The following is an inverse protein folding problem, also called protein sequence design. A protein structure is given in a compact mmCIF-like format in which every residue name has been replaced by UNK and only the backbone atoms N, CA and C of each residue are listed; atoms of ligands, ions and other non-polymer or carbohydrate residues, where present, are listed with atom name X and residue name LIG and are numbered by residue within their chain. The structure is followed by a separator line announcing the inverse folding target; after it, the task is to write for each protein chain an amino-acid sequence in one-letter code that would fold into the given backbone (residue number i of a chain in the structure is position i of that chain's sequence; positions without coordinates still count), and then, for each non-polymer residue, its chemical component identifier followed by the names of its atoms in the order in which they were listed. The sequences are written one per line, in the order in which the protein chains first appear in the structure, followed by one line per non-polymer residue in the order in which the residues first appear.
data_IF_496177597363
#
_entry.id   IF_496177597363
#
_cell.length_a   1.000
_cell.length_b   1.000
_cell.length_c   1.000
_cell.angle_alpha   90.00
_cell.angle_beta   90.00
_cell.angle_gamma   90.00
#
_symmetry.space_group_name_H-M   'P 1'
#
loop_
_entity.id
_entity.type
_entity.pdbx_description
1 polymer ?
#
# COMPACT_ATOMS: atom_id res chain seq x y z
N UNK A 1 27.95 7.59 -12.69
CA UNK A 1 27.06 5.85 -12.70
C UNK A 1 26.66 6.24 -13.73
N UNK A 2 26.16 5.23 -14.38
CA UNK A 2 25.16 5.00 -15.51
C UNK A 2 24.06 4.34 -14.94
N UNK A 3 23.30 4.93 -14.81
CA UNK A 3 21.80 4.56 -14.54
C UNK A 3 21.76 2.90 -14.91
N UNK A 4 21.00 1.85 -14.23
CA UNK A 4 21.27 0.48 -14.35
C UNK A 4 20.08 0.43 -14.98
N UNK A 5 18.79 1.41 -14.89
CA UNK A 5 17.34 1.38 -15.66
C UNK A 5 17.23 3.07 -16.06
N UNK A 6 16.45 2.51 -17.26
CA UNK A 6 16.52 3.84 -18.18
C UNK A 6 15.40 4.84 -17.71
N UNK A 7 15.38 6.29 -18.15
CA UNK A 7 14.49 7.14 -17.59
C UNK A 7 13.05 6.75 -17.11
N UNK A 8 12.51 6.37 -17.99
CA UNK A 8 11.12 5.97 -18.79
C UNK A 8 10.85 4.61 -17.45
N UNK A 9 11.93 3.63 -17.08
CA UNK A 9 11.35 2.83 -15.89
C UNK A 9 11.25 3.16 -14.18
N UNK A 10 12.39 4.41 -14.30
CA UNK A 10 12.12 5.12 -13.24
C UNK A 10 10.84 6.08 -13.11
N UNK A 11 10.48 6.37 -14.08
CA UNK A 11 9.71 7.65 -13.95
C UNK A 11 8.06 6.64 -13.71
N UNK A 12 7.77 5.64 -14.28
CA UNK A 12 7.34 4.24 -14.22
C UNK A 12 6.92 3.69 -12.67
N UNK A 13 7.78 3.70 -11.96
CA UNK A 13 7.70 3.37 -10.70
C UNK A 13 7.92 4.32 -9.81
N UNK A 14 7.97 5.67 -10.15
CA UNK A 14 7.56 6.89 -9.73
C UNK A 14 6.13 7.07 -9.48
N UNK A 15 5.82 7.01 -10.49
CA UNK A 15 3.81 7.17 -10.86
C UNK A 15 3.24 5.68 -10.07
N UNK A 16 3.84 4.70 -10.17
CA UNK A 16 2.73 3.89 -9.17
C UNK A 16 2.74 3.88 -8.15
N UNK A 17 4.09 4.53 -7.33
CA UNK A 17 4.07 4.60 -6.31
C UNK A 17 3.89 5.86 -5.78
N UNK A 18 3.67 6.84 -6.37
CA UNK A 18 2.61 8.12 -5.75
C UNK A 18 1.09 7.64 -6.09
N UNK A 19 0.67 7.13 -7.10
CA UNK A 19 -0.86 6.81 -6.95
C UNK A 19 -1.01 5.91 -5.82
N UNK A 20 -0.29 5.16 -5.35
CA UNK A 20 -0.39 4.57 -4.03
C UNK A 20 -0.70 4.94 -3.02
N UNK A 21 0.92 5.87 -2.54
CA UNK A 21 1.11 6.89 -1.38
C UNK A 21 -0.33 7.89 -1.40
N UNK A 22 -1.51 8.63 -2.70
CA UNK A 22 -2.34 9.37 -2.73
C UNK A 22 -3.43 8.81 -1.16
N UNK A 23 -3.28 7.31 -1.70
CA UNK A 23 -4.21 6.92 -0.20
C UNK A 23 -3.87 7.06 1.32
N UNK A 24 -2.67 7.58 1.77
CA UNK A 24 -2.06 7.65 2.73
C UNK A 24 -2.20 8.99 3.15
N UNK A 25 -2.35 10.16 2.65
CA UNK A 25 -2.56 11.43 2.58
C UNK A 25 -3.09 12.00 3.80
N UNK A 26 -3.99 11.38 4.09
CA UNK A 26 -4.61 11.97 5.40
C UNK A 26 -4.37 10.84 7.10
N UNK A 27 -3.53 9.71 6.67
CA UNK A 27 -3.10 8.83 7.71
C UNK A 27 -2.11 9.43 8.44
N UNK A 28 -1.80 9.46 9.90
CA UNK A 28 -0.78 9.72 10.44
C UNK A 28 0.16 8.59 10.20
N UNK A 29 1.36 8.85 10.21
CA UNK A 29 2.31 8.63 10.26
C UNK A 29 2.72 8.51 12.19
N UNK A 30 3.67 7.79 12.87
CA UNK A 30 4.12 7.60 14.24
C UNK A 30 4.56 8.97 14.42
N UNK A 31 4.13 9.45 15.68
CA UNK A 31 4.30 11.30 15.72
C UNK A 31 3.71 12.11 15.24
N UNK A 32 2.28 11.82 14.84
CA UNK A 32 1.62 12.54 13.67
C UNK A 32 1.52 13.63 13.38
N UNK A 33 3.06 13.39 12.21
CA UNK A 33 3.59 13.42 10.69
C UNK A 33 2.33 12.48 10.41
N UNK A 34 2.19 13.36 8.84
CA UNK A 34 1.44 13.01 7.65
C UNK A 34 2.23 13.55 6.41
N UNK A 35 1.60 12.74 5.37
CA UNK A 35 2.54 12.80 3.66
C UNK A 35 2.33 13.73 3.75
N UNK A 36 2.66 14.99 3.09
CA UNK A 36 2.39 16.03 2.49
C UNK A 36 2.84 16.58 1.19
N UNK A 37 3.91 15.33 0.55
CA UNK A 37 3.62 15.33 -0.59
C UNK A 37 4.71 14.12 -1.16
N UNK A 38 4.76 13.99 -2.58
CA UNK A 38 5.69 12.81 -2.95
C UNK A 38 6.40 13.68 -4.47
N UNK A 39 7.48 13.67 -4.48
CA UNK A 39 7.98 14.14 -5.52
C UNK A 39 9.32 13.10 -6.40
N UNK A 40 9.14 13.74 -7.73
CA UNK A 40 10.33 13.44 -8.46
C UNK A 40 11.42 13.40 -7.94
N UNK A 41 12.76 12.31 -7.71
CA UNK A 41 13.93 12.68 -8.04
C UNK A 41 14.25 12.60 -9.20
N UNK A 42 15.65 14.01 -9.54
CA UNK A 42 15.87 14.32 -11.09
C UNK A 42 16.45 13.14 -11.58
N UNK A 43 16.71 12.44 -12.36
CA UNK A 43 17.72 11.60 -13.00
C UNK A 43 18.62 11.67 -13.46
N UNK A 44 19.88 10.94 -13.15
CA UNK A 44 19.51 9.55 -12.95
C UNK A 44 19.00 8.69 -11.72
N UNK A 45 18.79 9.51 -10.55
CA UNK A 45 18.42 9.57 -9.34
C UNK A 45 17.19 8.28 -9.27
N UNK A 46 17.57 6.84 -9.29
CA UNK A 46 16.65 5.77 -8.70
C UNK A 46 16.14 5.66 -7.63
N UNK A 47 15.48 7.27 -7.10
CA UNK A 47 14.63 7.17 -5.51
C UNK A 47 13.69 8.01 -6.23
N UNK A 48 12.99 8.04 -5.24
CA UNK A 48 11.45 8.63 -4.89
C UNK A 48 11.81 9.80 -3.54
N UNK A 49 11.29 10.93 -3.52
CA UNK A 49 10.93 11.27 -2.64
C UNK A 49 9.97 11.99 -1.52
N UNK A 50 9.50 11.67 -0.48
CA UNK A 50 8.42 11.58 0.54
C UNK A 50 8.71 13.00 1.16
N UNK A 51 7.57 13.77 1.17
CA UNK A 51 7.18 14.91 1.97
C UNK A 51 6.58 14.80 2.86
N UNK A 52 7.26 14.16 4.49
CA UNK A 52 6.42 14.45 5.60
C UNK A 52 6.36 16.04 6.58
N UNK A 53 5.45 15.73 7.45
CA UNK A 53 5.14 17.01 8.43
C UNK A 53 3.98 16.80 9.06
N UNK A 54 3.63 18.16 10.12
CA UNK A 54 2.65 17.79 11.32
C UNK A 54 1.45 18.20 9.90
N UNK A 55 -0.07 17.47 10.88
CA UNK A 55 -0.80 18.31 10.09
C UNK A 55 -1.16 19.46 9.58
N UNK A 56 -1.95 20.30 8.89
CA UNK A 56 -2.16 21.84 8.65
C UNK A 56 -1.19 22.75 8.19
N UNK A 57 0.29 22.23 8.78
CA UNK A 57 1.57 23.33 7.83
C UNK A 57 1.78 22.99 6.56
N UNK A 58 2.60 24.12 5.80
CA UNK A 58 3.02 23.42 4.53
C UNK A 58 3.76 24.46 4.58
N UNK A 59 4.63 25.20 5.59
CA UNK A 59 6.02 25.69 5.61
C UNK A 59 7.14 24.93 5.60
N UNK A 60 7.67 25.35 4.39
CA UNK A 60 9.36 24.32 4.34
C UNK A 60 10.32 23.87 5.41
N UNK A 61 10.46 25.01 6.92
CA UNK A 61 10.83 24.72 7.65
C UNK A 61 10.22 23.54 8.69
N UNK A 62 9.25 23.47 8.44
CA UNK A 62 8.65 22.35 9.51
C UNK A 62 8.44 21.26 8.56
N UNK A 63 8.54 21.33 7.40
CA UNK A 63 8.72 19.78 6.11
C UNK A 63 9.76 19.33 6.21
N UNK A 64 10.20 17.85 6.05
CA UNK A 64 11.01 17.02 5.72
C UNK A 64 10.89 16.05 4.26
N UNK A 65 11.85 16.00 4.04
CA UNK A 65 11.90 15.21 2.25
C UNK A 65 12.53 14.56 2.73
N UNK A 66 12.17 13.30 2.60
CA UNK A 66 13.03 11.28 2.42
C UNK A 66 13.06 11.23 1.43
N UNK A 67 14.49 10.79 0.96
CA UNK A 67 14.69 10.09 -0.40
C UNK A 67 14.94 8.61 -0.18
N UNK A 68 13.96 8.23 -1.00
CA UNK A 68 14.24 6.48 -0.21
C UNK A 68 14.56 5.90 -1.64
N UNK A 69 15.31 5.12 -1.83
CA UNK A 69 15.40 3.99 -3.45
C UNK A 69 14.37 3.48 -3.54
N UNK A 70 14.12 3.55 -5.37
CA UNK A 70 12.87 2.56 -5.77
C UNK A 70 13.41 1.15 -6.23
N UNK A 71 14.54 0.72 -5.78
CA UNK A 71 14.79 -0.70 -5.67
C UNK A 71 15.30 -1.51 -4.15
N UNK A 72 15.43 -2.35 -3.84
CA UNK A 72 16.18 -2.92 -3.11
C UNK A 72 17.94 -3.03 -3.09
N UNK A 73 17.82 -2.42 -2.02
CA UNK A 73 19.59 -2.58 -1.94
C UNK A 73 20.72 -4.01 -2.32
N UNK A 74 20.80 -4.15 -3.41
CA UNK A 74 21.67 -5.28 -4.06
C UNK A 74 20.85 -6.33 -4.61
N UNK A 75 19.61 -5.71 -4.97
CA UNK A 75 18.76 -6.45 -5.77
C UNK A 75 17.96 -5.75 -6.67
N UNK A 76 18.18 -5.38 -8.04
CA UNK A 76 17.89 -3.74 -8.67
C UNK A 76 16.39 -4.54 -9.07
N UNK A 77 16.37 -6.04 -9.57
CA UNK A 77 15.36 -6.62 -10.05
C UNK A 77 13.61 -5.92 -9.03
N UNK A 78 14.12 -5.92 -7.87
CA UNK A 78 13.27 -5.85 -6.87
C UNK A 78 12.88 -4.62 -6.53
N UNK A 79 11.74 -4.14 -7.19
CA UNK A 79 11.48 -2.53 -7.03
C UNK A 79 10.62 -2.36 -5.38
N UNK A 80 10.41 -2.17 -4.71
CA UNK A 80 10.01 -1.55 -3.50
C UNK A 80 8.21 -1.45 -3.72
N UNK A 81 7.69 -1.93 -3.32
CA UNK A 81 6.25 -2.22 -3.01
C UNK A 81 5.60 -0.50 -2.02
N UNK A 82 4.35 -0.37 -2.14
CA UNK A 82 4.00 0.59 -1.72
C UNK A 82 4.35 0.54 0.39
N UNK A 83 3.57 -0.42 0.41
CA UNK A 83 3.51 -1.66 1.92
C UNK A 83 5.08 -1.24 2.63
N UNK A 84 5.76 -1.42 2.00
CA UNK A 84 7.91 -1.76 2.16
C UNK A 84 7.84 0.05 2.02
N UNK A 85 7.49 0.71 1.36
CA UNK A 85 8.16 2.03 1.65
C UNK A 85 7.33 2.43 3.06
N UNK A 86 5.83 2.34 3.25
CA UNK A 86 4.85 2.83 4.38
C UNK A 86 6.11 2.44 5.27
N UNK A 87 6.20 1.44 5.73
CA UNK A 87 6.87 0.43 6.60
C UNK A 87 8.03 1.49 6.26
N UNK A 88 8.81 1.92 5.71
CA UNK A 88 10.06 2.64 6.18
C UNK A 88 9.69 3.94 6.71
N UNK A 89 8.77 4.64 5.98
CA UNK A 89 8.03 5.74 6.30
C UNK A 89 7.76 5.77 8.33
N UNK A 90 6.94 4.67 8.10
CA UNK A 90 6.63 4.63 9.99
C UNK A 90 8.03 4.10 10.67
N UNK A 91 8.87 3.21 10.02
CA UNK A 91 10.42 3.05 11.25
C UNK A 91 10.85 4.30 11.38
N UNK A 92 10.87 5.25 10.45
CA UNK A 92 11.58 6.95 10.56
C UNK A 92 11.20 7.55 10.95
N UNK A 93 9.76 7.81 11.62
CA UNK A 93 8.96 8.52 12.42
C UNK A 93 8.98 7.95 13.90
N UNK A 94 9.25 6.33 13.92
CA UNK A 94 9.37 6.05 14.93
C UNK A 94 10.84 5.73 15.91
N UNK A 95 10.54 6.43 17.18
CA UNK A 95 12.12 6.97 17.95
C UNK A 95 12.67 7.96 17.87
N UNK A 96 13.76 8.39 18.06
CA UNK A 96 14.41 9.28 18.10
C UNK A 96 15.47 8.57 17.32
N UNK A 97 15.73 9.59 15.91
CA UNK A 97 16.12 9.53 14.20
C UNK A 97 17.45 10.21 14.84
N UNK A 98 18.81 9.85 14.21
CA UNK A 98 19.94 10.53 14.52
C UNK A 98 20.74 10.33 13.08
N UNK A 99 20.73 11.75 12.52
CA UNK A 99 21.22 11.54 11.02
C UNK A 99 22.30 12.09 11.35
N UNK A 100 23.63 11.77 10.41
CA UNK A 100 24.73 12.32 9.95
C UNK A 100 24.46 13.65 8.97
N UNK A 101 25.04 14.87 9.24
CA UNK A 101 25.17 16.02 8.34
C UNK A 101 25.50 15.38 6.93
N UNK A 102 26.34 14.01 6.64
CA UNK A 102 26.39 13.72 5.28
C UNK A 102 25.52 13.09 4.52
N UNK A 103 24.34 12.91 5.52
CA UNK A 103 23.25 12.26 4.66
C UNK A 103 21.90 13.26 4.67
N UNK A 104 22.35 14.65 4.38
CA UNK A 104 21.37 15.62 4.62
C UNK A 104 21.67 16.61 3.36
N UNK A 105 20.89 16.98 3.17
CA UNK A 105 20.83 17.91 1.69
C UNK A 105 19.79 19.10 1.43
N UNK A 106 19.42 19.87 0.79
CA UNK A 106 18.34 20.54 0.95
C UNK A 106 17.56 20.53 -0.28
N UNK A 107 16.41 20.71 -0.49
CA UNK A 107 15.22 20.44 -1.61
C UNK A 107 14.34 21.41 -1.40
N UNK A 108 14.05 22.47 -2.07
CA UNK A 108 13.06 23.95 -2.11
C UNK A 108 12.50 24.12 -0.97
N UNK A 109 13.81 24.31 0.24
CA UNK A 109 14.20 25.12 1.13
C UNK A 109 14.05 23.83 2.51
N UNK A 110 13.76 22.66 2.14
CA UNK A 110 13.37 21.60 3.26
C UNK A 110 14.95 20.71 3.36
N UNK A 111 15.00 19.96 4.40
CA UNK A 111 15.86 18.84 4.49
C UNK A 111 15.52 18.00 3.67
N UNK A 112 16.33 17.76 2.92
CA UNK A 112 16.67 15.79 2.41
C UNK A 112 17.28 15.27 3.18
N UNK A 113 16.71 13.89 3.46
CA UNK A 113 17.23 13.32 4.00
C UNK A 113 17.38 11.57 3.35
N UNK A 114 18.35 11.77 2.89
CA UNK A 114 19.02 10.08 2.07
C UNK A 114 18.64 9.19 3.20
N UNK A 115 18.06 8.17 3.15
CA UNK A 115 17.39 6.77 3.47
C UNK A 115 17.87 5.83 3.15
N UNK A 116 19.09 5.18 3.79
CA UNK A 116 19.47 3.78 3.46
C UNK A 116 18.09 2.95 3.82
N UNK A 117 17.69 2.11 3.21
CA UNK A 117 17.04 1.02 3.71
C UNK A 117 17.32 -0.11 4.53
N UNK A 118 18.81 -0.66 4.31
CA UNK A 118 19.40 -1.30 5.02
C UNK A 118 19.59 -1.80 6.34
N UNK A 119 19.78 0.04 6.73
CA UNK A 119 19.97 0.37 7.80
C UNK A 119 18.66 0.58 9.17
N UNK A 120 17.72 -0.06 8.37
CA UNK A 120 16.16 0.58 8.95
C UNK A 120 15.20 -1.26 9.29
N UNK A 121 14.73 -1.29 9.95
CA UNK A 121 13.38 -2.18 9.65
C UNK A 121 11.93 -1.81 9.83
N UNK A 122 12.10 -2.14 8.32
CA UNK A 122 10.76 -1.38 8.05
C UNK A 122 8.99 -2.08 8.95
N UNK A 123 8.40 -0.95 9.62
CA UNK A 123 7.48 -1.72 9.97
C UNK A 123 6.52 -2.47 9.58
N UNK A 124 5.73 -3.83 9.90
CA UNK A 124 5.44 -4.58 8.97
C UNK A 124 3.36 -3.28 9.01
N UNK A 125 2.86 -4.26 7.54
CA UNK A 125 1.71 -4.04 7.16
C UNK A 125 0.29 -3.85 8.45
N UNK A 126 -0.15 -2.85 8.85
CA UNK A 126 -1.13 -3.07 9.76
C UNK A 126 -2.57 -3.97 8.85
N UNK A 127 -3.20 -4.25 10.12
CA UNK A 127 -4.71 -5.00 9.52
C UNK A 127 -5.41 -3.99 8.47
N UNK A 128 -5.53 -2.87 8.61
CA UNK A 128 -6.09 -1.87 7.87
C UNK A 128 -5.27 -1.83 6.70
N UNK A 129 -4.23 -1.59 6.98
CA UNK A 129 -3.26 -1.70 5.50
C UNK A 129 -3.46 -2.84 4.52
N UNK A 130 -3.16 -4.29 4.92
CA UNK A 130 -3.89 -5.83 4.25
C UNK A 130 -4.97 -5.26 3.80
N UNK A 131 -6.24 -4.83 5.01
CA UNK A 131 -7.37 -4.64 4.30
C UNK A 131 -7.72 -3.29 3.29
N UNK A 132 -6.95 -2.36 2.91
CA UNK A 132 -6.97 -1.61 1.96
C UNK A 132 -6.10 -1.69 0.83
N UNK A 133 -5.01 -2.45 0.78
CA UNK A 133 -4.45 -3.55 -0.19
C UNK A 133 -5.67 -4.44 -1.34
N UNK A 134 -6.31 -4.86 -0.11
CA UNK A 134 -7.33 -5.89 -1.12
C UNK A 134 -8.06 -5.32 -1.58
N UNK A 135 -8.89 -4.37 -0.71
CA UNK A 135 -10.10 -3.50 -1.23
C UNK A 135 -9.67 -2.89 -2.80
N UNK A 136 -8.13 -2.23 -2.46
CA UNK A 136 -7.76 -1.39 -3.93
C UNK A 136 -7.40 -2.32 -5.03
N UNK A 137 -6.75 -3.57 -5.04
CA UNK A 137 -6.54 -4.30 -5.69
C UNK A 137 -7.63 -4.70 -6.46
N UNK A 138 -9.02 -5.28 -5.68
CA UNK A 138 -10.47 -5.18 -6.53
C UNK A 138 -10.94 -4.14 -6.77
N UNK A 139 -10.98 -2.72 -6.55
CA UNK A 139 -11.54 -1.83 -7.43
C UNK A 139 -11.19 -0.81 -8.48
N UNK A 140 -9.49 -1.19 -8.31
CA UNK A 140 -8.38 -0.53 -9.27
C UNK A 140 -7.45 -1.28 -9.96
N UNK A 141 -8.00 -2.70 -9.96
CA UNK A 141 -6.55 -3.81 -10.57
C UNK A 141 -6.45 -3.01 -11.75
N UNK A 142 -5.00 -3.26 -12.17
CA UNK A 142 -3.93 -3.09 -13.37
C UNK A 142 -4.11 -4.15 -14.26
N UNK A 143 -5.43 -4.30 -15.10
CA UNK A 143 -5.60 -5.11 -15.71
C UNK A 143 -6.75 -4.26 -16.67
N UNK A 144 -5.98 -3.97 -17.64
CA UNK A 144 -7.49 -3.52 -19.18
C UNK A 144 -8.67 -4.28 -18.94
N UNK A 145 -8.68 -5.52 -19.23
CA UNK A 145 -10.35 -6.03 -18.69
C UNK A 145 -10.73 -5.89 -16.98
N UNK A 146 -11.67 -5.35 -16.69
CA UNK A 146 -12.76 -6.07 -15.33
C UNK A 146 -12.49 -7.05 -15.13
N UNK A 147 -12.14 -7.14 -13.72
CA UNK A 147 -12.11 -8.43 -12.77
C UNK A 147 -13.47 -8.99 -12.90
N UNK A 148 -13.52 -10.30 -13.05
CA UNK A 148 -14.34 -11.18 -12.83
C UNK A 148 -15.21 -10.94 -11.71
N UNK A 149 -15.01 -10.42 -10.60
CA UNK A 149 -15.43 -10.12 -9.68
C UNK A 149 -15.37 -8.88 -9.40
N UNK A 150 -16.68 -8.30 -9.16
CA UNK A 150 -16.70 -7.06 -8.81
C UNK A 150 -17.18 -7.01 -7.40
N UNK A 151 -16.55 -6.03 -6.40
CA UNK A 151 -16.03 -5.51 -4.91
C UNK A 151 -17.75 -4.43 -4.73
N UNK A 152 -18.56 -4.45 -4.07
CA UNK A 152 -20.03 -4.04 -3.90
C UNK A 152 -19.97 -3.57 -2.95
N UNK A 153 -19.19 -3.86 -1.38
CA UNK A 153 -19.14 -3.49 -0.02
C UNK A 153 -18.40 -4.17 0.60
N UNK A 154 -17.59 -3.63 1.80
CA UNK A 154 -17.32 -4.48 2.62
C UNK A 154 -17.43 -4.03 3.76
N UNK A 155 -17.28 -5.10 4.95
CA UNK A 155 -17.31 -4.53 6.45
C UNK A 155 -16.24 -4.79 6.96
N UNK A 156 -15.22 -4.71 7.71
CA UNK A 156 -14.02 -4.98 9.37
C UNK A 156 -14.49 -5.54 9.99
N UNK A 157 -14.43 -6.72 10.53
CA UNK A 157 -15.47 -8.05 11.21
C UNK A 157 -14.32 -8.23 12.64
N UNK A 158 -13.38 -7.52 12.44
CA UNK A 158 -12.29 -7.68 13.75
C UNK A 158 -10.71 -7.53 13.42
N UNK A 159 -9.83 -7.98 14.10
CA UNK A 159 -8.22 -7.03 13.51
C UNK A 159 -7.87 -8.49 12.62
N UNK A 160 -8.28 -9.33 12.07
CA UNK A 160 -7.96 -9.87 10.90
C UNK A 160 -8.92 -10.49 9.75
N UNK A 161 -9.96 -9.74 10.11
CA UNK A 161 -11.11 -10.33 9.42
C UNK A 161 -12.36 -9.21 8.68
N UNK A 162 -11.90 -10.04 7.63
CA UNK A 162 -13.00 -8.90 6.68
C UNK A 162 -14.09 -9.41 5.86
N UNK A 163 -15.06 -8.81 5.75
CA UNK A 163 -15.88 -9.60 4.43
C UNK A 163 -16.02 -8.30 3.98
N UNK A 164 -16.13 -9.11 2.25
CA UNK A 164 -16.47 -8.59 0.94
C UNK A 164 -17.68 -9.26 0.69
N UNK A 165 -17.91 -7.72 -0.25
CA UNK A 165 -19.35 -8.37 -0.42
C UNK A 165 -19.26 -7.94 -2.05
N UNK A 166 -19.20 -9.31 -2.62
CA UNK A 166 -18.81 -9.47 -4.52
C UNK A 166 -20.09 -9.74 -5.43
N UNK A 167 -20.06 -9.56 -6.48
CA UNK A 167 -20.87 -10.57 -7.13
C UNK A 167 -19.53 -10.69 -8.62
N UNK A 168 -20.09 -11.70 -9.46
CA UNK A 168 -20.10 -12.34 -10.51
C UNK A 168 -20.25 -11.54 -11.73
N UNK A 169 -19.44 -11.21 -13.07
CA UNK A 169 -19.71 -10.70 -14.24
C UNK A 169 -21.57 -11.64 -14.71
N UNK A 170 -22.15 -10.68 -14.78
CA UNK A 170 -23.48 -11.58 -15.25
C UNK A 170 -24.47 -12.10 -14.52
N UNK A 171 -24.02 -12.12 -12.43
CA UNK A 171 -25.21 -12.48 -12.07
C UNK A 171 -25.44 -11.27 -10.85
N UNK A 172 -26.68 -11.22 -10.24
CA UNK A 172 -26.80 -9.86 -9.42
C UNK A 172 -26.91 -10.17 -8.04
N UNK A 173 -26.84 -11.61 -8.16
CA UNK A 173 -26.72 -11.71 -6.51
C UNK A 173 -25.36 -11.83 -5.75
N UNK A 174 -25.50 -11.13 -4.36
CA UNK A 174 -24.21 -10.42 -3.72
C UNK A 174 -23.90 -11.92 -2.97
N UNK A 175 -22.46 -12.25 -3.06
CA UNK A 175 -21.84 -13.22 -2.11
C UNK A 175 -21.16 -12.73 -1.12
N UNK A 176 -21.06 -12.85 0.35
CA UNK A 176 -20.38 -12.12 1.39
C UNK A 176 -19.53 -13.48 1.34
N UNK A 177 -17.83 -13.23 1.11
CA UNK A 177 -17.03 -13.64 1.80
C UNK A 177 -15.85 -13.07 2.89
N UNK A 178 -15.76 -13.90 4.18
CA UNK A 178 -15.01 -13.67 5.10
C UNK A 178 -13.89 -13.72 4.57
N UNK A 179 -12.76 -13.17 4.43
CA UNK A 179 -11.27 -13.06 4.80
C UNK A 179 -10.59 -12.59 5.92
N UNK A 180 -8.95 -13.66 5.61
CA UNK A 180 -8.04 -12.76 6.46
C UNK A 180 -7.58 -12.34 5.51
N UNK A 181 -6.93 -10.85 6.35
CA UNK A 181 -6.72 -9.43 5.45
C UNK A 181 -4.73 -9.92 5.48
N UNK A 182 -3.97 -10.58 6.75
CA UNK A 182 -3.22 -11.06 6.72
C UNK A 182 -2.52 -12.71 5.80
N UNK A 183 -1.56 -12.63 5.65
CA UNK A 183 -1.03 -13.73 4.82
C UNK A 183 -0.72 -13.51 3.82
N UNK A 184 -1.03 -14.54 2.61
CA UNK A 184 -0.71 -14.87 1.22
C UNK A 184 -1.35 -14.12 0.45
N UNK A 185 -1.83 -12.50 0.35
CA UNK A 185 -2.71 -11.40 -0.11
C UNK A 185 -2.61 -11.71 -1.49
N UNK A 186 -1.30 -11.94 -2.52
CA UNK A 186 -1.90 -12.14 -3.98
C UNK A 186 -2.48 -13.40 -4.32
N UNK A 187 -2.21 -14.93 -3.24
CA UNK A 187 -2.57 -15.78 -4.05
C UNK A 187 -4.49 -15.90 -3.36
N UNK A 188 -4.69 -15.21 -1.93
CA UNK A 188 -6.33 -14.80 -2.34
C UNK A 188 -6.75 -14.47 -3.49
N UNK A 189 -6.19 -13.41 -3.71
CA UNK A 189 -6.61 -12.44 -4.61
C UNK A 189 -6.89 -13.05 -6.29
N UNK A 190 -5.86 -14.00 -6.08
CA UNK A 190 -5.58 -15.05 -7.59
C UNK A 190 -7.07 -16.06 -7.48
N UNK A 191 -7.41 -16.28 -6.02
CA UNK A 191 -8.02 -17.66 -6.09
C UNK A 191 -9.31 -16.94 -5.55
N UNK A 192 -10.07 -16.25 -5.18
CA UNK A 192 -10.89 -15.61 -4.69
C UNK A 192 -12.50 -15.71 -5.69
N UNK A 193 -12.12 -15.28 -6.83
CA UNK A 193 -12.93 -15.87 -8.10
C UNK A 193 -13.16 -17.47 -8.21
N UNK A 194 -12.47 -18.27 -7.57
CA UNK A 194 -13.18 -19.55 -7.85
C UNK A 194 -13.15 -20.12 -5.98
N UNK A 195 -12.84 -19.32 -5.28
CA UNK A 195 -13.24 -20.27 -4.00
C UNK A 195 -14.76 -19.47 -3.53
N UNK A 196 -15.29 -18.62 -4.10
CA UNK A 196 -16.28 -17.80 -3.83
C UNK A 196 -17.41 -19.00 -4.37
N UNK A 197 -16.93 -19.85 -5.64
CA UNK A 197 -18.10 -20.48 -6.00
C UNK A 197 -18.34 -21.79 -5.31
N UNK A 198 -17.07 -22.17 -4.55
CA UNK A 198 -17.26 -23.38 -3.72
C UNK A 198 -18.34 -23.72 -3.08
N UNK A 199 -19.31 -24.67 -3.02
CA UNK A 199 -20.17 -25.06 -2.49
C UNK A 199 -19.86 -25.35 -1.10
N UNK A 200 -19.25 -26.06 -0.92
CA UNK A 200 -18.50 -27.05 0.34
C UNK A 200 -18.08 -25.67 1.63
N UNK A 201 -17.60 -24.69 1.12
CA UNK A 201 -17.82 -23.34 1.73
C UNK A 201 -18.71 -22.43 2.32
N UNK A 202 -19.97 -22.60 1.54
CA UNK A 202 -21.00 -22.23 1.50
C UNK A 202 -21.31 -22.32 2.91
N UNK A 203 -21.58 -20.94 4.05
CA UNK A 203 -22.77 -21.74 4.82
C UNK A 203 -24.10 -20.69 4.65
N UNK A 204 -25.07 -21.07 5.34
CA UNK A 204 -26.49 -20.81 5.14
C UNK A 204 -26.00 -18.83 6.13
N UNK A 205 -26.79 -17.96 4.49
CA UNK A 205 -26.42 -16.65 5.25
C UNK A 205 -27.61 -16.50 6.41
N UNK A 206 -27.14 -16.29 7.25
CA UNK A 206 -27.74 -16.33 8.65
C UNK A 206 -27.45 -14.39 8.99
N UNK A 207 -28.83 -13.96 8.95
CA UNK A 207 -29.31 -13.21 9.01
C UNK A 207 -28.72 -11.64 8.15
N UNK A 208 -27.89 -12.11 7.47
CA UNK A 208 -27.32 -10.76 6.89
C UNK A 208 -27.96 -10.18 5.56
N UNK A 209 -28.56 -9.01 5.18
CA UNK A 209 -29.47 -8.56 4.42
C UNK A 209 -28.77 -7.88 3.07
N UNK A 210 -27.46 -8.63 3.23
CA UNK A 210 -26.71 -7.51 1.92
C UNK A 210 -26.43 -8.72 1.14
N UNK A 211 -26.76 -10.27 1.61
CA UNK A 211 -25.79 -11.27 0.46
C UNK A 211 -26.88 -12.33 1.00
N UNK A 212 -27.04 -13.45 -0.21
CA UNK A 212 -28.10 -14.38 -0.62
C UNK A 212 -27.16 -15.59 -0.04
N UNK A 213 -25.55 -15.46 -0.12
CA UNK A 213 -24.70 -16.18 0.82
C UNK A 213 -23.59 -15.92 1.38
N UNK A 214 -23.29 -16.72 2.17
CA UNK A 214 -21.67 -16.12 3.00
C UNK A 214 -20.72 -17.28 3.00
N UNK A 215 -19.94 -16.86 2.38
CA UNK A 215 -18.34 -17.89 2.29
C UNK A 215 -17.52 -17.91 3.44
N UNK A 216 -17.06 -18.45 4.42
CA UNK A 216 -15.61 -18.55 4.93
C UNK A 216 -14.56 -18.55 3.87
N UNK A 217 -13.79 -18.27 3.96
CA UNK A 217 -12.03 -17.75 3.20
C UNK A 217 -10.65 -17.85 4.52
N UNK A 218 -11.56 -17.69 5.69
CA UNK A 218 -10.29 -17.23 6.22
C UNK A 218 -8.93 -18.50 6.81
N UNK A 219 -9.64 -20.04 6.12
CA UNK A 219 -8.24 -20.87 6.39
C UNK A 219 -8.14 -21.88 4.94
N UNK A 220 -7.86 -20.37 3.88
CA UNK A 220 -7.62 -20.55 2.75
C UNK A 220 -6.37 -21.11 2.70
#
# INVERSE_FOLDING_TARGET
MTSMYDADDIAEQQADLTRLLLHYLHQPLPGESHIKGVLPAPPPTEAIRIVTGPSGTHDPDELTAWQIPLYEPGDPDSALGADHLLGILRALHTGTQIYSSDIIDTVMGMPLVHVDPTQLHPIAPSADDNAFTILRTLTCPWTEEQPALRLRGFLGRGPDRLRLYVDADQDTDVVAADVRPSGALTALLAALPSLITEEERTTPADADPHCSRLVDVTDW
#
